data_IF_284035466546
#
_entry.id   IF_284035466546
#
_cell.length_a   1.000
_cell.length_b   1.000
_cell.length_c   1.000
_cell.angle_alpha   90.00
_cell.angle_beta   90.00
_cell.angle_gamma   90.00
#
_symmetry.space_group_name_H-M   'P 1'
#
loop_
_entity.id
_entity.type
_entity.pdbx_description
1 polymer ?
#
# COMPACT_ATOMS: atom_id res chain seq x y z
N UNK A 1 1.93 -4.90 -3.27
CA UNK A 1 2.30 -3.93 -3.34
C UNK A 1 3.69 -3.70 -3.30
N UNK A 2 4.58 -5.12 -2.53
CA UNK A 2 6.13 -5.68 -2.99
C UNK A 2 6.39 -5.47 -4.80
N UNK A 3 5.31 -5.65 -5.82
CA UNK A 3 5.44 -5.62 -6.81
C UNK A 3 5.84 -4.31 -7.31
N UNK A 4 4.93 -2.97 -6.49
CA UNK A 4 5.47 -1.28 -6.81
C UNK A 4 6.58 -0.86 -6.54
N UNK A 5 7.23 -1.60 -5.42
CA UNK A 5 8.32 -1.16 -4.68
C UNK A 5 9.71 -1.95 -5.73
N UNK A 6 9.36 -3.22 -6.05
CA UNK A 6 10.24 -3.81 -7.42
C UNK A 6 10.24 -3.15 -8.56
N UNK A 7 8.73 -2.96 -9.27
CA UNK A 7 8.97 -2.92 -11.08
C UNK A 7 8.77 -1.15 -10.58
N UNK A 8 8.43 -0.40 -10.18
CA UNK A 8 8.48 1.21 -9.80
C UNK A 8 9.76 1.85 -9.22
N UNK A 9 10.02 1.44 -7.85
CA UNK A 9 10.82 1.87 -7.30
C UNK A 9 12.50 1.51 -7.19
N UNK A 10 12.61 -0.04 -7.29
CA UNK A 10 13.64 -0.49 -7.28
C UNK A 10 14.43 -1.09 -8.49
N UNK A 11 13.59 -1.41 -9.51
CA UNK A 11 14.11 -1.60 -11.06
C UNK A 11 13.70 -0.31 -11.52
N UNK A 12 14.78 0.18 -12.25
CA UNK A 12 14.90 0.66 -13.42
C UNK A 12 14.01 1.69 -13.78
N UNK A 13 14.50 3.20 -13.59
CA UNK A 13 13.78 3.92 -14.76
C UNK A 13 12.94 4.32 -15.25
N UNK A 14 11.19 4.25 -14.74
CA UNK A 14 9.95 4.14 -15.09
C UNK A 14 10.22 5.05 -16.65
N UNK A 15 9.45 3.96 -17.70
CA UNK A 15 9.83 4.61 -19.07
C UNK A 15 10.56 4.45 -19.74
N UNK A 16 11.92 4.10 -19.02
CA UNK A 16 12.98 3.97 -19.46
C UNK A 16 13.10 3.01 -20.95
N UNK A 17 13.65 3.23 -21.94
CA UNK A 17 14.68 2.48 -23.34
C UNK A 17 15.02 1.16 -22.46
N UNK A 18 15.20 0.38 -23.06
CA UNK A 18 16.32 -1.36 -22.58
C UNK A 18 17.60 -0.98 -22.49
N UNK A 19 18.08 -0.25 -22.90
CA UNK A 19 19.45 0.57 -23.26
C UNK A 19 19.69 1.16 -21.60
N UNK A 20 19.09 2.57 -21.85
CA UNK A 20 18.89 2.90 -20.70
C UNK A 20 19.04 2.44 -19.45
N UNK A 21 17.71 1.53 -19.35
CA UNK A 21 17.59 0.61 -18.16
C UNK A 21 18.85 -0.33 -18.07
N UNK A 22 19.34 -1.01 -19.20
CA UNK A 22 20.82 -1.88 -18.76
C UNK A 22 22.16 -1.02 -18.43
N UNK A 23 21.95 -0.08 -18.70
CA UNK A 23 23.24 0.98 -18.43
C UNK A 23 22.91 1.33 -16.59
N UNK A 24 22.01 1.81 -16.24
CA UNK A 24 21.57 1.92 -15.26
C UNK A 24 21.99 1.43 -14.32
N UNK A 25 21.17 -0.26 -14.64
CA UNK A 25 21.84 -1.21 -13.64
C UNK A 25 22.67 -1.66 -13.71
N UNK A 26 23.65 -2.13 -14.45
CA UNK A 26 24.90 -1.79 -14.79
C UNK A 26 25.98 -1.09 -14.04
N UNK A 27 25.63 -0.23 -13.69
CA UNK A 27 26.05 1.30 -13.25
C UNK A 27 26.05 1.10 -11.52
N UNK A 28 24.46 1.08 -11.20
CA UNK A 28 24.38 0.48 -9.82
C UNK A 28 24.40 -0.31 -8.97
N UNK A 29 24.73 -1.56 -9.78
CA UNK A 29 25.60 -2.89 -9.45
C UNK A 29 27.05 -2.31 -9.07
N UNK A 30 28.05 -2.17 -10.56
CA UNK A 30 29.73 -1.86 -9.95
C UNK A 30 29.34 -0.57 -9.07
N UNK A 31 28.67 0.39 -8.69
CA UNK A 31 28.77 0.94 -7.81
C UNK A 31 28.04 0.37 -6.12
N UNK A 32 27.96 -0.66 -6.10
CA UNK A 32 27.56 -1.59 -4.68
C UNK A 32 27.92 -1.49 -3.44
N UNK A 33 29.54 -1.29 -3.77
CA UNK A 33 30.79 -1.15 -2.62
C UNK A 33 30.55 0.16 -2.39
N UNK A 34 30.25 1.34 -2.98
CA UNK A 34 30.18 2.70 -2.73
C UNK A 34 29.32 3.15 -1.95
N UNK A 35 30.03 4.15 -1.35
CA UNK A 35 28.62 5.38 -0.28
C UNK A 35 27.65 4.92 -1.74
N UNK A 36 26.23 4.99 -0.90
CA UNK A 36 25.08 4.79 -1.31
C UNK A 36 24.42 6.64 -2.04
N UNK A 37 25.28 7.49 -0.77
CA UNK A 37 25.26 9.07 -1.83
C UNK A 37 25.81 9.36 -3.11
N UNK A 38 27.17 8.69 -3.17
CA UNK A 38 28.04 9.12 -4.40
C UNK A 38 26.97 7.99 -5.52
N UNK A 39 26.27 7.13 -5.39
CA UNK A 39 25.53 6.41 -6.20
C UNK A 39 24.34 6.65 -6.98
N UNK A 40 23.49 7.58 -5.97
CA UNK A 40 22.43 8.16 -6.19
C UNK A 40 22.41 9.59 -6.75
N UNK A 41 23.76 10.33 -6.70
CA UNK A 41 24.32 11.36 -7.25
C UNK A 41 24.48 11.48 -8.79
N UNK A 42 24.92 9.86 -8.83
CA UNK A 42 25.74 9.64 -10.40
C UNK A 42 24.15 9.62 -11.38
N UNK A 43 23.46 8.25 -10.41
CA UNK A 43 22.22 7.38 -11.07
C UNK A 43 21.44 8.98 -11.75
N UNK A 44 21.39 9.96 -10.47
CA UNK A 44 20.73 11.47 -10.88
C UNK A 44 21.31 11.81 -12.18
N UNK A 45 22.38 12.29 -12.32
CA UNK A 45 23.47 12.90 -13.14
C UNK A 45 23.00 12.25 -14.49
N UNK A 46 23.13 11.00 -15.02
CA UNK A 46 22.61 9.92 -16.17
C UNK A 46 21.46 10.17 -16.28
N UNK A 47 20.38 9.94 -14.75
CA UNK A 47 18.94 9.73 -15.84
C UNK A 47 18.62 11.64 -16.35
N UNK A 48 19.16 12.65 -15.75
CA UNK A 48 19.38 14.26 -16.36
C UNK A 48 20.15 13.98 -17.87
N UNK A 49 20.63 13.01 -17.71
CA UNK A 49 21.33 13.39 -19.59
C UNK A 49 21.06 12.95 -20.55
N UNK A 50 19.42 11.64 -19.37
CA UNK A 50 19.13 10.87 -20.55
C UNK A 50 17.93 12.05 -21.01
N UNK A 51 17.13 12.98 -20.03
CA UNK A 51 15.93 13.23 -20.02
C UNK A 51 16.26 14.90 -20.62
N UNK A 52 17.41 15.40 -21.10
CA UNK A 52 17.64 16.50 -21.83
C UNK A 52 17.15 16.74 -23.11
N UNK A 53 17.02 15.55 -23.53
CA UNK A 53 16.63 15.28 -25.23
C UNK A 53 15.23 15.78 -24.99
N UNK A 54 14.44 15.04 -24.11
CA UNK A 54 13.07 14.84 -24.55
C UNK A 54 12.10 15.35 -23.01
N UNK A 55 12.94 17.08 -22.51
CA UNK A 55 12.02 17.79 -21.65
C UNK A 55 11.99 17.40 -20.32
N UNK A 56 12.54 15.72 -19.89
CA UNK A 56 12.17 15.74 -18.50
C UNK A 56 11.39 14.07 -18.48
N UNK A 57 10.41 14.69 -19.56
CA UNK A 57 9.66 12.95 -19.64
C UNK A 57 10.45 11.52 -20.41
N UNK A 58 10.81 10.57 -19.86
CA UNK A 58 10.93 9.36 -20.21
C UNK A 58 10.62 8.75 -21.61
N UNK A 59 10.83 8.37 -22.73
CA UNK A 59 10.61 8.39 -24.09
C UNK A 59 9.10 6.91 -24.48
N UNK A 60 9.40 6.27 -23.40
CA UNK A 60 8.14 5.34 -23.16
C UNK A 60 7.21 5.37 -22.04
N UNK A 61 7.40 6.67 -21.10
CA UNK A 61 6.34 6.84 -20.06
C UNK A 61 5.03 6.79 -20.16
N UNK A 62 4.47 6.68 -21.21
CA UNK A 62 2.61 7.61 -21.16
C UNK A 62 2.44 5.36 -22.15
N UNK A 63 3.21 5.06 -22.63
CA UNK A 63 3.03 3.93 -23.20
C UNK A 63 3.22 2.55 -21.65
N UNK A 64 4.21 2.94 -21.15
CA UNK A 64 4.22 1.69 -19.68
C UNK A 64 3.31 2.30 -18.90
N UNK A 65 2.66 3.50 -18.52
CA UNK A 65 1.37 3.87 -17.67
C UNK A 65 0.19 3.51 -18.07
N UNK A 66 -0.03 3.20 -19.40
CA UNK A 66 -1.00 2.79 -20.39
C UNK A 66 -1.38 1.22 -20.31
N UNK A 67 -0.05 0.55 -20.35
CA UNK A 67 -0.06 -1.39 -20.09
C UNK A 67 0.11 -0.91 -18.51
N UNK A 68 0.02 -0.98 -17.61
CA UNK A 68 0.38 -1.04 -16.18
C UNK A 68 -1.39 -0.90 -15.57
N UNK A 69 -1.74 0.17 -16.16
CA UNK A 69 -2.90 0.80 -15.98
C UNK A 69 -4.19 -0.46 -16.47
N UNK A 70 -3.99 -0.63 -17.87
CA UNK A 70 -4.94 -1.95 -18.39
C UNK A 70 -4.45 -3.05 -17.37
N UNK A 71 -3.21 -4.01 -17.13
CA UNK A 71 -3.25 -4.97 -16.28
C UNK A 71 -3.72 -4.96 -15.06
N UNK A 72 -3.81 -3.71 -14.68
CA UNK A 72 -4.42 -3.71 -13.36
C UNK A 72 -6.08 -3.75 -13.67
N UNK A 73 -6.56 -2.67 -14.13
CA UNK A 73 -7.83 -2.98 -14.74
C UNK A 73 -8.22 -4.54 -15.04
N UNK A 74 -7.27 -5.34 -15.52
CA UNK A 74 -7.73 -6.52 -15.64
C UNK A 74 -7.45 -7.55 -14.51
N UNK A 75 -6.51 -7.18 -13.77
CA UNK A 75 -6.61 -7.88 -12.16
C UNK A 75 -8.21 -7.67 -11.53
N UNK A 76 -8.41 -6.45 -11.56
CA UNK A 76 -9.15 -6.10 -10.47
C UNK A 76 -10.97 -6.55 -11.33
N UNK A 77 -10.82 -6.87 -12.63
CA UNK A 77 -11.91 -6.71 -13.50
C UNK A 77 -12.97 -8.12 -12.79
N UNK A 78 -12.51 -9.30 -11.85
CA UNK A 78 -12.94 -10.24 -11.22
C UNK A 78 -14.41 -9.77 -10.20
N UNK A 79 -13.32 -8.67 -9.60
CA UNK A 79 -14.20 -7.70 -8.14
C UNK A 79 -14.91 -6.83 -8.71
N UNK A 80 -14.46 -6.16 -9.92
CA UNK A 80 -15.92 -5.26 -10.61
C UNK A 80 -17.07 -5.86 -10.92
N UNK A 81 -16.66 -6.54 -11.46
CA UNK A 81 -17.86 -7.96 -12.11
C UNK A 81 -18.90 -8.48 -10.84
N UNK A 82 -18.38 -8.84 -9.65
CA UNK A 82 -19.09 -9.24 -8.67
C UNK A 82 -19.41 -8.03 -7.74
N UNK A 83 -18.85 -6.82 -8.06
CA UNK A 83 -19.76 -5.55 -7.06
C UNK A 83 -20.56 -5.08 -8.34
N UNK A 84 -20.69 -5.10 -9.62
CA UNK A 84 -21.92 -4.82 -10.22
C UNK A 84 -22.85 -6.02 -10.17
N UNK A 85 -22.74 -7.57 -9.89
CA UNK A 85 -23.93 -8.36 -9.51
C UNK A 85 -24.80 -7.72 -8.43
N UNK A 86 -23.75 -7.32 -7.26
CA UNK A 86 -24.02 -6.92 -5.67
C UNK A 86 -24.62 -5.21 -5.66
N UNK A 87 -24.40 -4.56 -6.50
CA UNK A 87 -24.52 -3.02 -6.53
C UNK A 87 -26.27 -2.57 -6.44
N UNK A 88 -26.50 -1.93 -5.30
CA UNK A 88 -28.25 -1.50 -5.69
C UNK A 88 -28.46 -0.80 -6.46
N UNK A 89 -29.72 -1.35 -7.36
CA UNK A 89 -30.05 -0.66 -8.58
C UNK A 89 -30.46 0.98 -8.41
N UNK A 90 -30.38 1.43 -7.53
CA UNK A 90 -30.79 2.73 -6.90
C UNK A 90 -29.29 3.93 -7.17
N UNK A 91 -28.23 3.06 -7.14
CA UNK A 91 -27.25 3.91 -7.17
C UNK A 91 -26.46 4.09 -8.65
N UNK A 92 -25.91 4.96 -9.40
CA UNK A 92 -25.36 4.79 -10.37
C UNK A 92 -23.81 3.85 -10.00
N UNK A 93 -24.00 2.98 -11.16
CA UNK A 93 -22.40 2.16 -11.03
C UNK A 93 -21.28 3.12 -11.27
N UNK A 94 -20.04 3.70 -11.09
CA UNK A 94 -18.72 3.89 -12.31
C UNK A 94 -18.40 2.86 -13.20
N UNK A 95 -18.37 3.84 -14.20
CA UNK A 95 -18.35 2.56 -15.71
C UNK A 95 -16.82 2.79 -15.84
N UNK A 96 -16.38 1.39 -16.55
CA UNK A 96 -15.39 0.53 -16.40
C UNK A 96 -14.33 1.92 -17.06
N UNK A 97 -14.71 2.58 -18.04
CA UNK A 97 -13.72 3.86 -19.00
C UNK A 97 -13.45 4.57 -17.49
N UNK A 98 -14.62 5.39 -16.57
CA UNK A 98 -14.29 6.13 -15.78
C UNK A 98 -13.11 5.50 -14.63
N UNK A 99 -13.08 4.02 -14.43
CA UNK A 99 -12.34 3.12 -13.54
C UNK A 99 -11.29 3.18 -13.83
N UNK A 100 -11.30 2.78 -15.69
CA UNK A 100 -9.88 2.69 -16.04
C UNK A 100 -9.00 4.19 -15.73
N UNK A 101 -9.53 5.35 -15.97
CA UNK A 101 -9.18 6.84 -15.77
C UNK A 101 -8.88 6.98 -14.89
N UNK A 102 -9.29 6.64 -13.56
CA UNK A 102 -9.01 6.65 -11.98
C UNK A 102 -7.50 5.96 -12.45
N UNK A 103 -7.12 4.87 -12.49
CA UNK A 103 -6.12 3.52 -12.34
C UNK A 103 -5.32 4.35 -13.40
N UNK A 104 -5.26 4.69 -14.51
CA UNK A 104 -4.26 5.59 -15.21
C UNK A 104 -3.53 7.07 -14.92
N UNK A 105 -4.50 7.44 -14.28
CA UNK A 105 -4.20 8.75 -13.24
C UNK A 105 -3.33 8.20 -12.13
N UNK A 106 -3.56 7.01 -11.36
CA UNK A 106 -2.80 7.03 -9.86
C UNK A 106 -1.44 6.18 -10.50
N UNK A 107 -1.48 5.78 -11.68
CA UNK A 107 -0.26 5.14 -12.52
C UNK A 107 0.67 5.74 -12.66
N UNK A 108 -0.02 7.09 -13.31
CA UNK A 108 0.57 8.00 -14.16
C UNK A 108 1.00 8.96 -12.98
N UNK A 109 0.52 9.40 -11.66
CA UNK A 109 1.21 9.61 -11.03
C UNK A 109 2.37 9.06 -10.03
N UNK A 110 2.17 8.14 -9.96
CA UNK A 110 3.16 7.56 -9.23
C UNK A 110 4.70 6.99 -10.21
N UNK A 111 3.98 6.74 -11.39
CA UNK A 111 5.69 6.79 -12.84
C UNK A 111 6.33 7.61 -12.73
N UNK A 112 5.06 9.26 -12.50
CA UNK A 112 6.10 10.20 -12.64
C UNK A 112 6.80 10.65 -11.29
N UNK A 113 6.42 10.25 -10.00
CA UNK A 113 7.14 9.91 -8.65
C UNK A 113 8.29 9.27 -8.55
N UNK A 114 8.55 8.37 -9.32
CA UNK A 114 9.05 7.57 -9.51
C UNK A 114 10.33 7.95 -10.40
N UNK A 115 10.16 8.51 -11.63
CA UNK A 115 11.07 9.38 -12.47
C UNK A 115 11.76 10.69 -11.77
N UNK A 116 11.09 11.26 -10.56
CA UNK A 116 11.57 12.48 -9.65
C UNK A 116 12.24 11.75 -8.28
N UNK A 117 12.64 10.33 -8.13
CA UNK A 117 13.15 9.46 -7.01
C UNK A 117 14.73 9.52 -7.70
N UNK A 118 14.32 9.21 -9.05
CA UNK A 118 15.42 9.05 -9.83
C UNK A 118 16.36 10.03 -10.65
N UNK A 119 15.82 11.35 -10.56
CA UNK A 119 16.54 12.73 -10.58
C UNK A 119 17.12 13.21 -9.49
N UNK A 120 16.66 12.77 -8.30
CA UNK A 120 17.14 13.09 -6.67
C UNK A 120 18.35 12.42 -6.61
N UNK A 121 19.24 13.24 -6.28
CA UNK A 121 20.73 12.98 -5.55
C UNK A 121 20.71 12.18 -4.38
N UNK A 122 19.58 12.30 -3.84
CA UNK A 122 18.89 11.55 -2.30
C UNK A 122 19.10 10.12 -2.40
N UNK A 123 19.17 9.07 -1.59
CA UNK A 123 18.84 7.77 -1.65
C UNK A 123 17.24 8.26 -0.56
N UNK A 124 16.14 7.46 -1.09
CA UNK A 124 14.92 7.09 -0.29
C UNK A 124 14.63 5.91 0.08
N UNK A 125 13.88 6.02 0.89
CA UNK A 125 13.77 4.64 1.67
C UNK A 125 11.79 4.46 1.86
N UNK A 126 11.49 3.43 1.25
CA UNK A 126 9.93 3.37 1.15
C UNK A 126 10.07 1.90 2.39
N UNK A 127 9.25 2.23 3.10
CA UNK A 127 9.06 1.50 4.46
C UNK A 127 7.56 0.78 4.69
N UNK A 128 6.98 -0.13 3.89
CA UNK A 128 5.81 -0.61 3.51
C UNK A 128 5.30 -1.66 5.00
N UNK A 129 4.10 -1.28 5.67
CA UNK A 129 3.61 -2.38 6.58
C UNK A 129 2.87 -3.60 5.96
N UNK A 130 3.09 -4.70 6.18
CA UNK A 130 2.76 -6.15 6.13
C UNK A 130 1.56 -5.96 7.07
N UNK A 131 0.48 -6.96 6.10
CA UNK A 131 -1.07 -7.46 6.44
C UNK A 131 -0.95 -8.34 8.22
N UNK A 132 -1.68 -7.76 9.11
CA UNK A 132 -1.13 -8.51 10.50
C UNK A 132 -0.24 -7.84 11.27
N UNK A 133 0.50 -6.84 10.52
CA UNK A 133 1.67 -5.87 11.73
C UNK A 133 0.44 -5.24 12.78
N UNK A 134 0.91 -4.99 13.76
CA UNK A 134 0.44 -4.37 15.03
C UNK A 134 0.02 -2.54 14.59
N UNK A 135 -0.85 -2.13 15.14
CA UNK A 135 -0.99 -0.75 14.80
C UNK A 135 0.33 0.00 15.47
N UNK A 136 0.41 1.19 15.24
CA UNK A 136 1.66 2.04 15.82
C UNK A 136 0.89 3.88 15.66
N UNK A 137 1.33 4.18 16.41
CA UNK A 137 0.75 5.72 16.96
C UNK A 137 0.94 6.61 15.78
N UNK A 138 2.55 6.31 14.65
CA UNK A 138 2.63 7.46 13.89
C UNK A 138 2.05 6.84 12.71
N UNK A 139 1.29 6.05 12.48
CA UNK A 139 0.48 5.50 11.35
C UNK A 139 -0.83 6.06 11.00
N UNK A 140 -0.98 6.48 10.02
CA UNK A 140 -2.25 7.13 9.39
C UNK A 140 -3.65 6.21 9.20
N UNK A 141 -5.04 5.95 10.14
CA UNK A 141 -5.68 5.59 10.15
C UNK A 141 -6.60 5.83 8.50
N UNK A 142 -6.61 5.40 7.64
CA UNK A 142 -7.51 5.47 6.43
C UNK A 142 -9.23 5.69 6.69
N UNK A 143 -9.65 4.14 7.50
CA UNK A 143 -10.93 3.95 7.40
C UNK A 143 -11.37 3.56 8.70
N UNK A 144 -11.44 4.48 9.79
CA UNK A 144 -11.88 4.69 10.82
C UNK A 144 -13.11 3.27 10.90
N UNK A 145 -14.13 4.04 10.33
CA UNK A 145 -15.54 3.19 9.53
C UNK A 145 -15.45 1.53 9.93
N UNK A 146 -14.33 1.25 8.99
CA UNK A 146 -13.65 -0.37 9.19
C UNK A 146 -13.49 -0.66 10.10
N UNK A 147 -12.83 0.00 10.74
CA UNK A 147 -11.70 -0.83 11.95
C UNK A 147 -12.94 -0.71 13.17
N UNK A 148 -13.60 0.29 13.54
CA UNK A 148 -14.69 0.64 14.77
C UNK A 148 -15.82 -0.43 14.53
N UNK A 149 -16.03 -1.02 12.95
CA UNK A 149 -17.32 -1.83 12.78
C UNK A 149 -16.24 -3.36 13.15
N UNK A 150 -15.18 -3.45 12.34
CA UNK A 150 -14.60 -4.55 12.91
C UNK A 150 -14.39 -5.07 14.30
N UNK A 151 -14.02 -3.91 15.16
CA UNK A 151 -14.32 -4.00 16.50
C UNK A 151 -15.62 -4.27 16.79
N UNK A 152 -16.63 -3.73 16.64
CA UNK A 152 -18.51 -4.17 17.35
C UNK A 152 -17.96 -6.18 17.27
N UNK A 153 -18.00 -6.07 15.91
CA UNK A 153 -18.47 -7.31 15.37
C UNK A 153 -17.47 -8.42 15.83
N UNK A 154 -16.07 -8.24 16.39
CA UNK A 154 -15.33 -9.08 16.68
C UNK A 154 -15.91 -9.46 18.46
N UNK A 155 -16.09 -8.31 18.91
CA UNK A 155 -16.15 -7.94 20.68
C UNK A 155 -17.93 -8.61 20.70
N UNK A 156 -18.77 -8.80 19.59
CA UNK A 156 -19.91 -9.00 20.53
C UNK A 156 -19.71 -11.12 19.60
N UNK A 157 -18.76 -11.15 18.73
CA UNK A 157 -18.35 -12.95 18.42
C UNK A 157 -17.91 -13.23 19.95
N UNK A 158 -16.98 -12.77 20.51
CA UNK A 158 -16.52 -13.10 21.50
C UNK A 158 -17.22 -13.26 22.93
N UNK A 159 -18.33 -12.29 22.88
CA UNK A 159 -18.92 -12.04 23.97
C UNK A 159 -20.10 -13.24 23.75
N UNK A 160 -20.43 -13.55 22.85
CA UNK A 160 -21.21 -14.84 22.34
C UNK A 160 -20.73 -15.97 22.48
N UNK A 161 -19.58 -16.24 21.97
CA UNK A 161 -18.82 -17.53 22.23
C UNK A 161 -18.48 -17.58 23.95
N UNK A 162 -17.93 -16.72 24.81
CA UNK A 162 -18.05 -16.82 25.75
C UNK A 162 -18.88 -17.58 26.82
N UNK A 163 -20.30 -16.58 26.35
CA UNK A 163 -21.47 -16.98 26.95
C UNK A 163 -21.94 -18.61 26.59
N UNK A 164 -21.72 -18.85 25.40
CA UNK A 164 -22.05 -20.42 25.26
C UNK A 164 -21.12 -21.35 25.57
N UNK A 165 -19.85 -20.74 26.19
CA UNK A 165 -19.20 -21.77 26.47
C UNK A 165 -19.35 -21.96 28.16
N UNK A 166 -19.85 -20.77 28.71
CA UNK A 166 -20.51 -20.74 30.33
C UNK A 166 -21.68 -21.51 30.52
N UNK A 167 -22.61 -21.27 29.20
CA UNK A 167 -23.50 -22.00 29.27
C UNK A 167 -23.62 -23.77 29.17
N UNK A 168 -22.54 -24.38 28.33
CA UNK A 168 -22.78 -25.72 28.28
C UNK A 168 -21.48 -26.13 29.18
N UNK A 169 -20.82 -25.56 30.34
CA UNK A 169 -20.12 -25.76 30.95
C UNK A 169 -20.69 -26.82 31.84
N UNK A 170 -20.22 -28.19 32.05
CA UNK A 170 -20.03 -29.43 32.80
C UNK A 170 -19.82 -28.88 33.84
N UNK A 171 -21.13 -29.08 35.32
CA UNK A 171 -21.38 -28.51 36.63
C UNK A 171 -19.81 -28.93 37.38
N UNK A 172 -19.09 -27.92 37.66
CA UNK A 172 -17.62 -28.02 38.63
C UNK A 172 -16.71 -27.86 37.69
N UNK A 173 -17.06 -27.26 36.67
CA UNK A 173 -15.66 -26.88 35.31
C UNK A 173 -15.24 -25.30 36.08
N UNK A 174 -13.61 -25.31 35.66
CA UNK A 174 -13.12 -24.10 36.16
C UNK A 174 -13.60 -23.00 35.69
N UNK A 175 -13.17 -21.85 35.54
CA UNK A 175 -13.84 -20.29 35.12
C UNK A 175 -13.92 -20.38 33.77
N UNK A 176 -14.68 -20.03 32.96
CA UNK A 176 -14.75 -20.12 31.14
C UNK A 176 -13.39 -19.31 31.01
N UNK A 177 -12.47 -19.80 30.12
CA UNK A 177 -11.01 -18.89 29.14
C UNK A 177 -11.77 -17.35 29.28
N UNK A 178 -11.35 -16.34 29.55
CA UNK A 178 -10.78 -15.16 28.90
C UNK A 178 -11.04 -14.72 27.66
N UNK A 179 -12.29 -13.93 27.41
CA UNK A 179 -11.84 -13.80 25.81
C UNK A 179 -10.82 -13.86 25.40
N UNK A 180 -10.31 -13.86 23.81
CA UNK A 180 -8.84 -13.71 23.65
C UNK A 180 -8.84 -12.06 23.59
N UNK A 181 -7.22 -11.51 23.77
CA UNK A 181 -6.77 -9.93 23.35
C UNK A 181 -6.74 -9.56 22.11
N UNK A 182 -7.84 -8.62 22.01
CA UNK A 182 -7.58 -8.19 20.42
C UNK A 182 -7.10 -6.88 20.19
N UNK A 183 -6.47 -6.49 19.32
CA UNK A 183 -5.56 -4.93 18.82
C UNK A 183 -5.90 -4.54 17.49
N UNK A 184 -5.82 -3.62 17.03
CA UNK A 184 -5.58 -2.75 15.76
C UNK A 184 -4.63 -3.35 14.63
N UNK A 185 -5.20 -4.00 14.02
CA UNK A 185 -4.26 -5.02 12.97
C UNK A 185 -3.98 -4.66 11.33
N UNK A 186 -2.66 -3.80 10.41
CA UNK A 186 -2.77 -3.61 9.36
C UNK A 186 -3.36 -4.85 8.50
N UNK A 187 -4.76 -4.41 8.09
CA UNK A 187 -5.11 -5.25 6.96
C UNK A 187 -5.06 -4.34 5.33
N UNK A 188 -4.39 -3.65 5.45
CA UNK A 188 -4.20 -3.33 4.18
C UNK A 188 -3.12 -1.49 4.25
N UNK A 189 -2.15 -1.60 4.01
CA UNK A 189 -1.17 -1.03 3.65
C UNK A 189 -1.37 0.16 2.53
N UNK A 190 -1.82 1.02 2.76
CA UNK A 190 -2.18 1.86 0.97
C UNK A 190 -1.32 2.89 0.89
N UNK A 191 -0.12 3.71 1.46
CA UNK A 191 1.13 3.93 1.33
C UNK A 191 2.06 3.65 2.37
N UNK A 192 3.05 3.68 1.92
CA UNK A 192 4.46 3.35 3.06
C UNK A 192 5.01 4.62 3.82
N UNK A 193 5.92 4.49 5.02
CA UNK A 193 6.43 5.38 5.16
C UNK A 193 7.57 5.57 4.40
N UNK A 194 7.53 7.01 4.01
CA UNK A 194 9.30 7.62 3.09
C UNK A 194 10.01 8.29 3.75
N UNK A 195 11.58 8.10 3.46
CA UNK A 195 12.45 8.83 4.28
C UNK A 195 13.16 8.89 2.62
N UNK A 196 13.84 10.49 3.22
CA UNK A 196 14.79 11.11 2.54
C UNK A 196 16.34 10.64 3.08
N UNK A 197 16.95 10.41 2.79
CA UNK A 197 18.42 11.07 3.39
C UNK A 197 19.26 11.69 2.73
N UNK A 198 19.60 13.28 3.43
CA UNK A 198 20.43 14.02 2.62
C UNK A 198 21.84 14.10 3.38
N UNK A 199 23.25 14.19 2.52
CA UNK A 199 24.39 14.16 2.94
C UNK A 199 24.56 15.66 3.63
N UNK A 200 24.96 15.71 4.75
CA UNK A 200 25.52 16.68 5.25
C UNK A 200 26.87 17.05 5.26
N UNK A 201 27.20 17.85 4.17
CA UNK A 201 28.60 17.81 3.96
C UNK A 201 29.47 18.79 4.36
N UNK A 202 30.74 18.85 5.09
CA UNK A 202 31.97 20.01 5.34
C UNK A 202 31.86 21.23 4.01
N UNK A 203 32.22 21.74 4.80
CA UNK A 203 32.39 23.08 3.89
C UNK A 203 33.61 23.60 2.89
N UNK A 204 34.92 23.13 4.19
CA UNK A 204 35.89 23.35 3.14
C UNK A 204 36.70 21.80 2.58
N UNK A 205 35.85 20.82 2.78
CA UNK A 205 36.50 19.17 1.87
C UNK A 205 35.55 19.13 1.22
N UNK A 206 34.29 19.31 1.59
CA UNK A 206 33.01 18.88 0.81
C UNK A 206 32.66 17.49 1.16
N UNK A 207 32.96 16.49 1.34
CA UNK A 207 33.55 15.09 2.08
C UNK A 207 32.09 15.27 3.29
N UNK A 208 30.92 14.28 3.20
CA UNK A 208 29.76 14.04 3.91
C UNK A 208 30.49 13.77 5.43
N UNK A 209 30.13 14.78 6.55
CA UNK A 209 30.68 14.62 7.64
C UNK A 209 29.01 13.94 8.62
N UNK A 210 28.13 14.12 8.06
CA UNK A 210 27.05 13.10 8.56
C UNK A 210 25.56 13.31 7.52
N UNK A 211 24.60 12.84 7.98
CA UNK A 211 23.39 12.77 7.16
C UNK A 211 22.23 13.46 7.70
N UNK A 212 21.53 13.91 7.29
CA UNK A 212 20.06 14.87 7.43
C UNK A 212 19.19 13.64 7.07
N UNK A 213 18.33 13.13 8.16
CA UNK A 213 16.92 12.01 7.65
C UNK A 213 15.48 12.84 7.75
N UNK A 214 14.62 13.30 6.70
CA UNK A 214 13.71 13.43 6.87
C UNK A 214 12.36 12.63 6.37
N UNK A 215 11.24 11.89 7.75
CA UNK A 215 10.17 11.20 6.96
C UNK A 215 9.09 12.69 6.32
N UNK A 216 9.41 12.51 5.25
CA UNK A 216 8.20 12.50 3.81
C UNK A 216 7.20 12.53 4.06
N UNK A 217 6.87 10.93 4.73
CA UNK A 217 4.95 10.54 4.51
C UNK A 217 5.01 9.27 5.59
N UNK A 218 3.72 9.58 6.37
CA UNK A 218 3.45 8.55 7.41
C UNK A 218 2.92 7.26 6.53
N UNK A 219 3.19 6.16 6.84
CA UNK A 219 2.48 4.98 6.38
C UNK A 219 0.95 5.76 6.50
N UNK A 220 -0.12 5.32 5.73
CA UNK A 220 -1.50 5.15 6.02
C UNK A 220 -1.97 3.68 5.58
N UNK A 221 -2.75 3.10 6.10
CA UNK A 221 -2.80 2.15 6.29
C UNK A 221 -4.87 1.95 6.96
N UNK A 222 -5.30 0.96 6.39
CA UNK A 222 -6.85 0.33 7.18
C UNK A 222 -6.73 -0.49 8.20
N UNK A 223 -7.19 -0.58 9.07
CA UNK A 223 -6.91 -1.72 10.36
C UNK A 223 -8.52 -2.39 10.27
N UNK A 224 -7.89 -3.55 10.78
CA UNK A 224 -9.38 -4.38 11.18
C UNK A 224 -9.08 -4.99 12.71
N UNK A 225 -9.67 -5.44 13.46
CA UNK A 225 -9.75 -6.13 15.27
C UNK A 225 -9.17 -7.37 15.15
N UNK A 226 -7.85 -7.34 15.24
CA UNK A 226 -7.04 -8.76 15.23
C UNK A 226 -6.91 -9.47 16.28
N UNK A 227 -6.50 -10.48 16.61
CA UNK A 227 -6.44 -11.70 17.58
C UNK A 227 -4.73 -10.41 17.72
N UNK A 228 -4.31 -10.69 19.36
CA UNK A 228 -3.02 -9.98 20.00
C UNK A 228 -1.66 -10.89 19.35
N UNK A 229 -1.93 -12.63 19.21
CA UNK A 229 -1.11 -13.21 18.79
C UNK A 229 -0.70 -13.48 17.57
N UNK A 230 0.21 -13.28 16.74
CA UNK A 230 0.25 -13.24 15.31
C UNK A 230 -0.09 -14.88 13.88
N UNK A 231 0.65 -15.96 15.32
CA UNK A 231 -0.15 -16.41 14.54
C UNK A 231 -1.43 -17.65 14.63
N UNK A 232 -2.02 -17.44 15.67
CA UNK A 232 -3.70 -17.61 15.81
C UNK A 232 -4.31 -16.23 15.46
N UNK A 233 -4.22 -15.33 14.64
CA UNK A 233 -4.66 -14.33 13.82
C UNK A 233 -4.38 -14.58 12.53
N UNK A 234 -3.74 -15.43 11.95
CA UNK A 234 -2.95 -15.92 10.85
C UNK A 234 -3.74 -17.32 10.56
N UNK A 235 -3.74 -18.31 11.69
CA UNK A 235 -4.50 -19.03 11.38
C UNK A 235 -5.88 -19.45 11.23
N UNK A 236 -6.53 -18.31 11.56
CA UNK A 236 -7.85 -17.72 11.58
C UNK A 236 -8.23 -17.32 10.30
N UNK A 237 -7.51 -16.53 9.16
CA UNK A 237 -7.07 -16.53 7.61
C UNK A 237 -6.90 -17.85 6.87
N UNK A 238 -5.95 -18.84 7.31
CA UNK A 238 -5.31 -19.64 6.59
C UNK A 238 -6.27 -20.54 6.05
N UNK A 239 -7.69 -20.64 6.50
CA UNK A 239 -8.35 -21.59 6.09
C UNK A 239 -9.92 -21.25 4.93
N UNK A 240 -9.83 -19.61 4.81
CA UNK A 240 -10.74 -19.81 4.17
C UNK A 240 -10.16 -18.86 2.57
N UNK A 241 -10.46 -19.26 1.84
CA UNK A 241 -10.78 -18.93 0.07
C UNK A 241 -11.39 -18.08 0.31
N UNK A 242 -10.94 -17.13 -0.87
CA UNK A 242 -11.83 -15.57 -0.79
C UNK A 242 -13.19 -15.84 -1.22
N UNK A 243 -13.36 -16.87 -2.02
CA UNK A 243 -14.94 -17.15 -1.91
C UNK A 243 -15.53 -18.03 -0.92
N UNK A 244 -14.57 -18.59 -0.31
CA UNK A 244 -15.46 -19.15 1.24
C UNK A 244 -15.96 -17.95 2.10
N UNK A 245 -14.73 -16.41 2.43
CA UNK A 245 -15.06 -15.67 2.98
C UNK A 245 -16.39 -14.94 2.35
N UNK A 246 -16.21 -14.62 1.26
CA UNK A 246 -17.31 -13.88 0.61
C UNK A 246 -18.90 -14.95 0.64
N UNK A 247 -18.75 -16.04 0.98
CA UNK A 247 -19.90 -16.92 0.85
C UNK A 247 -20.36 -16.79 2.36
N UNK A 248 -19.20 -17.45 3.81
CA UNK A 248 -19.58 -16.79 5.12
C UNK A 248 -19.84 -15.90 5.46
N UNK A 249 -19.51 -14.61 4.91
CA UNK A 249 -20.28 -13.48 4.85
C UNK A 249 -21.91 -14.01 4.59
N UNK A 250 -22.59 -14.17 5.30
CA UNK A 250 -23.57 -14.26 5.90
C UNK A 250 -24.71 -13.11 4.63
N UNK A 251 -25.78 -13.27 4.31
CA UNK A 251 -26.48 -11.77 3.54
C UNK A 251 -26.61 -10.73 4.59
N UNK A 252 -25.27 -10.23 5.07
CA UNK A 252 -25.05 -8.98 5.75
C UNK A 252 -25.55 -7.59 4.38
N UNK A 253 -26.10 -7.07 4.89
CA UNK A 253 -27.06 -5.73 4.47
C UNK A 253 -25.79 -5.48 3.71
N UNK A 254 -26.43 -5.60 2.42
CA UNK A 254 -25.34 -5.21 0.83
C UNK A 254 -24.55 -3.94 0.89
N UNK A 255 -25.39 -2.84 1.55
CA UNK A 255 -24.77 -1.97 2.26
C UNK A 255 -23.80 -1.32 3.02
N UNK A 256 -23.15 -2.77 3.49
CA UNK A 256 -22.21 -2.66 4.84
C UNK A 256 -20.82 -2.84 3.43
N UNK A 257 -20.89 -3.96 3.04
CA UNK A 257 -19.79 -4.16 2.04
C UNK A 257 -19.78 -3.26 0.83
N UNK A 258 -20.88 -2.61 0.61
CA UNK A 258 -20.50 -1.30 -0.45
C UNK A 258 -19.89 -0.61 0.23
N UNK A 259 -20.23 -0.28 1.39
CA UNK A 259 -19.09 1.14 2.05
C UNK A 259 -17.89 0.41 2.45
N UNK A 260 -17.56 -0.96 2.75
CA UNK A 260 -16.00 -1.36 3.06
C UNK A 260 -15.44 -0.93 1.45
N UNK A 261 -15.98 -1.34 0.47
CA UNK A 261 -15.17 -1.31 -0.75
C UNK A 261 -15.10 -0.42 -1.60
N UNK A 262 -16.24 0.99 -1.53
CA UNK A 262 -16.69 2.33 -1.80
C UNK A 262 -15.10 2.90 -0.67
N UNK A 263 -15.25 2.70 0.62
CA UNK A 263 -14.44 3.43 1.66
C UNK A 263 -13.15 2.73 0.90
N UNK A 264 -12.63 1.73 0.45
CA UNK A 264 -11.16 1.41 0.05
C UNK A 264 -11.11 1.92 -1.32
N UNK A 265 -11.63 1.95 -1.97
CA UNK A 265 -11.23 2.84 -3.51
C UNK A 265 -11.50 4.29 -3.03
N UNK A 266 -12.21 4.71 -2.23
CA UNK A 266 -12.23 6.27 -2.07
C UNK A 266 -11.10 6.68 -1.38
N UNK A 267 -10.79 5.53 -0.59
CA UNK A 267 -9.17 6.03 0.53
C UNK A 267 -8.37 5.85 -0.62
N UNK A 268 -8.57 5.11 -1.50
CA UNK A 268 -7.41 4.88 -2.08
C UNK A 268 -7.00 6.15 -3.23
N UNK A 269 -8.32 6.43 -3.79
CA UNK A 269 -8.38 7.67 -4.86
C UNK A 269 -8.14 9.14 -3.78
N UNK A 270 -8.89 9.30 -2.54
CA UNK A 270 -8.93 9.98 -1.44
C UNK A 270 -7.19 10.52 -1.16
N UNK A 271 -6.84 9.06 -0.71
CA UNK A 271 -5.09 9.15 -0.32
C UNK A 271 -4.12 9.90 -1.81
N UNK A 272 -4.34 9.47 -2.65
CA UNK A 272 -3.82 9.85 -4.10
C UNK A 272 -4.15 10.88 -3.86
N UNK A 273 -5.42 11.78 -3.84
CA UNK A 273 -5.43 13.27 -3.94
C UNK A 273 -5.00 14.30 -2.77
N UNK A 274 -4.76 13.52 -1.52
CA UNK A 274 -4.74 14.00 -0.06
C UNK A 274 -3.29 14.00 -0.11
N UNK A 275 -2.54 13.55 -0.19
CA UNK A 275 -1.13 13.20 -0.38
C UNK A 275 -0.11 14.44 -1.52
N UNK A 276 -1.34 14.73 -1.91
CA UNK A 276 -0.37 15.87 -3.06
C UNK A 276 -1.56 17.42 -3.07
N UNK A 277 -2.74 17.13 -2.21
CA UNK A 277 -3.25 18.74 -2.85
C UNK A 277 -2.85 19.37 -1.20
N UNK A 278 -1.57 19.20 -0.33
CA UNK A 278 -0.78 19.43 0.60
C UNK A 278 0.82 19.92 0.58
N UNK A 279 0.83 20.22 -0.84
CA UNK A 279 2.31 20.38 -1.54
C UNK A 279 2.03 21.18 -2.77
#
# INVERSE_FOLDING_TARGET
MKVYTETMFLICFFGADKAQKKLLSTQSKAFLKDEGFRRCELMAQTTRMFLGDSQGVPPFFWLEVDKLAMRILVLILPVINWVRRTWPPEEELIDIKTMYEHIHHCVAYAAWFSVNVKLSPSPFLFSWLSPGDRYLPEQFELCSALHSRSRLENTERDFDQTFQRAVNAPPGSQAPTPPPRRLARVMISAVPDVWIFRPVRDKESGEPIGQNVTKLTNAHVVYYHGLENHSDDEELFKGISLVEHARALKPFSIRSIRKRFLAVIRVLVDTTYLLFATT
#
